data_IF_573235139911
#
_entry.id   IF_573235139911
#
_cell.length_a   1.000
_cell.length_b   1.000
_cell.length_c   1.000
_cell.angle_alpha   90.00
_cell.angle_beta   90.00
_cell.angle_gamma   90.00
#
_symmetry.space_group_name_H-M   'P 1'
#
loop_
_entity.id
_entity.type
_entity.pdbx_description
1 polymer ?
#
# COMPACT_ATOMS: atom_id res chain seq x y z
N UNK A 1 1.16 -5.39 -64.80
CA UNK A 1 1.40 -5.33 -63.07
C UNK A 1 0.08 -6.77 -62.56
N UNK A 2 1.13 -7.73 -62.15
CA UNK A 2 0.72 -9.06 -62.06
C UNK A 2 -0.61 -9.40 -61.23
N UNK A 3 -1.58 -9.61 -61.23
CA UNK A 3 -2.51 -9.93 -60.13
C UNK A 3 -2.37 -10.88 -59.32
N UNK A 4 -1.28 -11.71 -59.06
CA UNK A 4 -0.49 -12.94 -58.30
C UNK A 4 0.34 -11.50 -56.64
N UNK A 5 0.98 -10.37 -57.78
CA UNK A 5 1.85 -9.36 -56.53
C UNK A 5 0.25 -8.54 -56.28
N UNK A 6 -0.27 -8.33 -56.52
CA UNK A 6 -1.40 -7.55 -55.47
C UNK A 6 -1.88 -8.55 -54.67
N UNK A 7 -2.01 -9.97 -54.50
CA UNK A 7 -2.48 -10.86 -53.41
C UNK A 7 -1.70 -10.82 -52.07
N UNK A 8 -0.37 -11.30 -52.93
CA UNK A 8 0.86 -11.28 -51.88
C UNK A 8 0.85 -9.81 -51.28
N UNK A 9 0.82 -9.08 -51.93
CA UNK A 9 0.95 -7.52 -51.23
C UNK A 9 -0.18 -7.57 -50.06
N UNK A 10 -1.86 -7.74 -50.17
CA UNK A 10 -3.04 -8.18 -49.25
C UNK A 10 -2.92 -8.62 -48.04
N UNK A 11 -2.14 -9.94 -48.39
CA UNK A 11 -1.74 -11.00 -47.52
C UNK A 11 -0.61 -10.62 -46.53
N UNK A 12 0.16 -10.04 -47.00
CA UNK A 12 1.71 -9.44 -46.21
C UNK A 12 1.07 -7.90 -45.49
N UNK A 13 -0.15 -7.54 -46.02
CA UNK A 13 -0.97 -6.54 -45.35
C UNK A 13 -2.16 -6.69 -44.01
N UNK A 14 -2.68 -8.26 -44.01
CA UNK A 14 -3.34 -8.33 -43.16
C UNK A 14 -2.59 -9.42 -42.10
N UNK A 15 -1.42 -9.69 -42.40
CA UNK A 15 -0.50 -10.38 -41.79
C UNK A 15 -0.19 -9.26 -40.85
N UNK A 16 0.19 -8.05 -40.94
CA UNK A 16 0.79 -7.19 -40.90
C UNK A 16 0.10 -6.52 -39.67
N UNK A 17 -1.08 -6.40 -40.22
CA UNK A 17 -2.69 -5.57 -39.02
C UNK A 17 -2.35 -6.78 -38.24
N UNK A 18 -2.54 -8.36 -38.25
CA UNK A 18 -2.98 -8.71 -37.16
C UNK A 18 -2.21 -8.84 -35.64
N UNK A 19 -0.42 -8.67 -36.44
CA UNK A 19 0.43 -8.49 -35.85
C UNK A 19 0.49 -7.51 -34.93
N UNK A 20 0.51 -6.16 -35.45
CA UNK A 20 0.02 -4.48 -34.84
C UNK A 20 -1.28 -4.86 -33.83
N UNK A 21 -2.22 -6.04 -33.86
CA UNK A 21 -3.29 -5.69 -33.16
C UNK A 21 -2.82 -6.67 -31.80
N UNK A 22 -2.21 -7.57 -31.99
CA UNK A 22 -1.42 -8.76 -30.87
C UNK A 22 -0.19 -7.52 -29.82
N UNK A 23 0.03 -6.29 -30.49
CA UNK A 23 1.13 -6.11 -29.95
C UNK A 23 0.76 -4.65 -29.05
N UNK A 24 -0.47 -4.01 -29.38
CA UNK A 24 -1.15 -2.94 -28.01
C UNK A 24 -1.71 -3.58 -27.02
N UNK A 25 -1.32 -2.76 -26.06
CA UNK A 25 -1.95 -2.85 -24.74
C UNK A 25 -3.40 -2.60 -25.10
N UNK A 26 -4.06 -3.13 -24.90
CA UNK A 26 -5.49 -3.18 -25.04
C UNK A 26 -6.14 -2.37 -23.97
N UNK A 27 -6.60 -1.49 -24.22
CA UNK A 27 -7.37 -0.67 -22.85
C UNK A 27 -8.09 -1.82 -21.79
N UNK A 28 -8.29 -1.28 -20.57
CA UNK A 28 -9.49 -2.07 -19.43
C UNK A 28 -10.92 -1.37 -20.12
N UNK A 29 -11.32 -2.46 -20.88
CA UNK A 29 -12.90 -2.75 -21.57
C UNK A 29 -13.69 -2.28 -20.50
N UNK A 30 -15.49 -2.23 -20.21
CA UNK A 30 -16.40 -1.79 -19.60
C UNK A 30 -16.68 -3.44 -18.42
N UNK A 31 -16.59 -4.83 -19.42
CA UNK A 31 -16.11 -5.88 -18.58
C UNK A 31 -15.43 -6.21 -17.63
N UNK A 32 -14.43 -5.70 -18.55
CA UNK A 32 -13.23 -6.02 -17.30
C UNK A 32 -12.91 -5.42 -15.93
N UNK A 33 -13.77 -4.21 -16.21
CA UNK A 33 -13.47 -3.47 -15.12
C UNK A 33 -15.14 -3.96 -14.17
N UNK A 34 -16.19 -4.23 -14.63
CA UNK A 34 -17.19 -4.88 -14.16
C UNK A 34 -16.50 -6.19 -13.75
N UNK A 35 -15.94 -7.07 -14.02
CA UNK A 35 -15.50 -8.74 -13.33
C UNK A 35 -14.59 -7.70 -12.12
N UNK A 36 -13.47 -7.42 -12.18
CA UNK A 36 -12.66 -6.81 -11.20
C UNK A 36 -13.83 -6.50 -9.72
N UNK A 37 -15.12 -5.78 -9.90
CA UNK A 37 -15.51 -6.25 -8.67
C UNK A 37 -15.75 -7.14 -7.74
N UNK A 38 -15.89 -8.39 -8.53
CA UNK A 38 -16.00 -9.90 -7.65
C UNK A 38 -14.86 -10.51 -7.87
N UNK A 39 -13.88 -9.80 -7.99
CA UNK A 39 -12.65 -10.57 -7.70
C UNK A 39 -11.91 -11.37 -6.16
N UNK A 40 -11.69 -12.42 -6.29
CA UNK A 40 -11.01 -12.68 -4.99
C UNK A 40 -9.80 -12.08 -4.34
N UNK A 41 -10.04 -12.05 -2.73
CA UNK A 41 -8.66 -11.41 -2.02
C UNK A 41 -7.24 -12.10 -2.13
N UNK A 42 -7.08 -13.19 -2.96
CA UNK A 42 -5.84 -14.18 -3.30
C UNK A 42 -5.61 -13.34 -4.29
N UNK A 43 -6.28 -12.99 -5.56
CA UNK A 43 -5.91 -12.39 -6.91
C UNK A 43 -5.80 -11.14 -6.80
N UNK A 44 -6.81 -9.80 -6.06
CA UNK A 44 -6.39 -9.22 -5.78
C UNK A 44 -4.92 -8.57 -4.85
N UNK A 45 -4.20 -9.55 -4.16
CA UNK A 45 -2.95 -9.83 -3.82
C UNK A 45 -1.92 -9.97 -4.56
N UNK A 46 -2.55 -11.11 -6.01
CA UNK A 46 -1.27 -10.88 -6.77
C UNK A 46 -1.34 -9.39 -7.53
N UNK A 47 -2.39 -8.98 -7.95
CA UNK A 47 -2.36 -7.71 -8.34
C UNK A 47 -1.72 -6.44 -7.93
N UNK A 48 -1.60 -6.35 -6.73
CA UNK A 48 -0.71 -5.95 -6.10
C UNK A 48 0.91 -6.02 -5.70
N UNK A 49 0.79 -7.17 -5.76
CA UNK A 49 1.99 -7.62 -6.20
C UNK A 49 2.64 -7.34 -7.83
N UNK A 50 2.08 -7.65 -8.72
CA UNK A 50 2.25 -7.61 -9.69
C UNK A 50 2.65 -5.96 -10.64
N UNK A 51 1.28 -4.92 -9.79
CA UNK A 51 1.84 -3.40 -9.83
C UNK A 51 2.85 -2.90 -9.61
N UNK A 52 3.64 -3.52 -8.36
CA UNK A 52 4.97 -2.77 -7.92
C UNK A 52 6.39 -3.94 -8.61
N UNK A 53 5.88 -4.97 -9.17
CA UNK A 53 6.85 -5.20 -10.16
C UNK A 53 7.06 -4.57 -11.18
N UNK A 54 5.57 -3.96 -12.20
CA UNK A 54 5.71 -2.99 -13.42
C UNK A 54 6.22 -2.07 -13.31
N UNK A 55 5.97 -1.70 -11.60
CA UNK A 55 6.63 -0.01 -11.48
C UNK A 55 7.88 -0.20 -11.05
N UNK A 56 8.70 -0.96 -10.13
CA UNK A 56 9.62 -1.71 -10.26
C UNK A 56 10.69 -1.37 -11.80
N UNK A 57 10.25 -2.38 -12.48
CA UNK A 57 10.40 -2.04 -13.94
C UNK A 57 10.51 -1.10 -14.77
N UNK A 58 9.37 -0.34 -14.52
CA UNK A 58 9.14 1.42 -15.00
C UNK A 58 10.56 2.25 -14.23
N UNK A 59 10.65 2.46 -13.53
CA UNK A 59 11.64 3.18 -12.78
C UNK A 59 13.01 2.74 -13.30
N UNK A 60 13.34 1.16 -13.66
CA UNK A 60 14.57 1.01 -14.05
C UNK A 60 14.89 0.87 -15.11
N UNK A 61 14.28 0.92 -16.11
CA UNK A 61 13.95 1.68 -17.81
C UNK A 61 14.52 3.45 -17.60
N UNK A 62 13.49 4.05 -16.71
CA UNK A 62 13.80 5.74 -16.88
C UNK A 62 14.74 5.69 -16.43
N UNK A 63 15.53 5.16 -14.92
CA UNK A 63 16.50 5.10 -14.76
C UNK A 63 18.01 4.87 -15.74
N UNK A 64 17.88 3.91 -16.35
CA UNK A 64 18.92 3.45 -17.65
C UNK A 64 18.80 4.82 -18.67
N UNK A 65 17.43 4.90 -19.08
CA UNK A 65 17.38 6.08 -20.23
C UNK A 65 17.98 7.53 -19.55
N UNK A 66 17.92 8.10 -18.44
CA UNK A 66 18.45 9.49 -18.12
C UNK A 66 19.76 9.27 -17.94
N UNK A 67 20.74 7.60 -17.32
CA UNK A 67 22.35 7.56 -17.54
C UNK A 67 22.43 7.93 -19.56
N UNK A 68 21.37 7.09 -20.24
CA UNK A 68 21.98 6.96 -21.34
C UNK A 68 21.93 8.00 -22.16
N UNK A 69 21.07 9.30 -22.18
CA UNK A 69 21.10 10.24 -22.76
C UNK A 69 22.03 11.24 -22.35
N UNK A 70 22.33 10.66 -20.93
CA UNK A 70 24.10 11.89 -20.41
C UNK A 70 25.04 11.71 -21.39
N UNK A 71 25.15 10.11 -21.77
CA UNK A 71 26.03 9.84 -22.56
C UNK A 71 26.51 9.62 -24.33
N UNK A 72 24.81 9.65 -24.92
CA UNK A 72 24.46 9.25 -26.06
C UNK A 72 23.43 9.51 -26.59
N UNK A 73 22.76 9.58 -27.96
CA UNK A 73 21.58 10.04 -28.60
C UNK A 73 20.28 8.77 -27.62
N UNK A 74 19.06 9.49 -27.36
CA UNK A 74 18.39 8.47 -26.55
C UNK A 74 18.03 7.55 -27.99
N UNK A 75 17.49 5.85 -27.28
CA UNK A 75 17.51 5.05 -27.64
C UNK A 75 15.78 4.81 -28.04
N UNK A 76 15.30 4.78 -29.08
CA UNK A 76 13.47 4.60 -29.32
C UNK A 76 12.98 3.70 -29.15
N UNK A 77 13.74 2.55 -29.06
CA UNK A 77 13.01 1.03 -28.21
C UNK A 77 12.71 1.60 -26.83
N UNK A 78 13.92 1.56 -26.32
CA UNK A 78 13.42 1.93 -24.75
C UNK A 78 12.58 2.74 -23.96
N UNK A 79 12.58 4.28 -24.82
CA UNK A 79 11.45 5.25 -24.40
C UNK A 79 9.84 4.79 -24.78
N UNK A 80 9.63 3.47 -26.16
CA UNK A 80 8.43 2.67 -26.45
C UNK A 80 7.94 1.96 -25.34
N UNK A 81 9.50 1.04 -24.76
CA UNK A 81 9.41 -0.19 -23.68
C UNK A 81 8.81 0.90 -22.37
N UNK A 82 9.14 2.02 -22.50
CA UNK A 82 8.62 2.76 -20.80
C UNK A 82 7.08 3.32 -20.96
N UNK A 83 6.90 3.62 -22.01
CA UNK A 83 5.42 3.85 -22.23
C UNK A 83 4.63 2.59 -22.01
N UNK A 84 5.01 1.32 -22.76
CA UNK A 84 4.56 0.11 -22.25
C UNK A 84 4.36 0.10 -20.98
N UNK A 85 4.96 -0.05 -19.91
CA UNK A 85 4.65 -0.52 -18.36
C UNK A 85 3.94 0.91 -18.17
N UNK A 86 4.01 2.19 -18.59
CA UNK A 86 3.19 2.98 -17.94
C UNK A 86 1.59 3.01 -18.08
N UNK A 87 1.41 1.90 -18.75
CA UNK A 87 0.05 1.60 -19.74
C UNK A 87 -0.52 0.65 -18.93
N UNK A 88 0.68 -0.75 -18.85
CA UNK A 88 0.05 -1.69 -17.97
C UNK A 88 -0.10 -0.93 -16.28
N UNK A 89 0.67 -0.39 -15.76
CA UNK A 89 0.42 0.09 -14.72
C UNK A 89 -0.40 0.75 -14.68
N UNK A 90 -0.64 2.03 -14.99
CA UNK A 90 -2.22 2.87 -15.31
C UNK A 90 -3.31 1.69 -14.98
N UNK A 91 -3.26 0.49 -15.70
CA UNK A 91 -4.71 0.01 -16.32
C UNK A 91 -4.60 -1.21 -14.51
N UNK A 92 -4.03 -1.82 -14.28
CA UNK A 92 -3.59 -2.30 -12.93
C UNK A 92 -4.29 -1.41 -11.67
N UNK A 93 -3.60 -0.17 -11.65
CA UNK A 93 -4.06 0.90 -11.12
C UNK A 93 -5.27 1.25 -11.01
N UNK A 94 -5.90 1.16 -12.54
CA UNK A 94 -7.80 1.29 -12.79
C UNK A 94 -8.95 0.33 -12.35
N UNK A 95 -8.21 -0.95 -12.45
CA UNK A 95 -8.92 -2.18 -11.86
C UNK A 95 -8.93 -1.85 -10.31
N UNK A 96 -7.86 -1.62 -9.31
CA UNK A 96 -7.84 -1.51 -8.04
C UNK A 96 -8.53 -0.30 -7.72
N UNK A 97 -8.72 0.89 -8.27
CA UNK A 97 -9.78 1.65 -8.52
C UNK A 97 -10.89 1.43 -8.31
N UNK A 98 -11.52 0.60 -9.14
CA UNK A 98 -12.34 0.22 -9.26
C UNK A 98 -13.26 -0.82 -8.03
N UNK A 99 -12.05 -2.06 -7.57
CA UNK A 99 -12.52 -2.65 -6.46
C UNK A 99 -12.31 -1.90 -4.92
N UNK A 100 -11.19 -0.76 -5.06
CA UNK A 100 -10.71 -0.25 -3.81
C UNK A 100 -12.46 0.67 -3.17
N UNK A 101 -13.27 1.20 -4.16
CA UNK A 101 -14.40 1.48 -4.40
C UNK A 101 -15.65 0.73 -3.60
N UNK A 102 -15.64 -0.54 -3.97
CA UNK A 102 -16.44 -1.41 -3.67
C UNK A 102 -16.68 -1.72 -2.33
N UNK A 103 -15.69 -1.27 -1.80
CA UNK A 103 -15.91 -1.73 0.30
C UNK A 103 -16.06 0.21 0.61
N UNK A 104 -16.89 -0.10 1.47
CA UNK A 104 -17.10 1.71 2.21
C UNK A 104 -15.57 2.05 2.88
N UNK A 105 -15.23 0.83 3.54
CA UNK A 105 -13.66 1.29 4.29
C UNK A 105 -12.51 1.30 3.15
N UNK A 106 -12.68 0.67 2.02
CA UNK A 106 -11.73 1.47 0.94
C UNK A 106 -12.00 2.93 0.53
N UNK A 107 -13.39 3.08 0.60
CA UNK A 107 -13.75 4.65 0.76
C UNK A 107 -12.88 5.18 1.26
N UNK A 108 -13.39 4.92 2.78
CA UNK A 108 -12.69 6.03 3.93
C UNK A 108 -11.08 5.88 3.38
N UNK A 109 -10.57 4.98 3.26
CA UNK A 109 -9.14 4.80 3.21
C UNK A 109 -8.66 5.95 2.14
N UNK A 110 -9.20 5.82 1.04
CA UNK A 110 -8.64 6.52 0.23
C UNK A 110 -9.14 8.05 0.12
N UNK A 111 -10.32 8.29 1.30
CA UNK A 111 -10.31 9.94 1.54
C UNK A 111 -8.84 10.52 2.28
N UNK A 112 -8.06 9.52 2.74
CA UNK A 112 -6.77 9.63 3.38
C UNK A 112 -5.68 10.58 2.98
N UNK A 113 -4.83 11.72 2.90
CA UNK A 113 -4.08 12.18 2.66
C UNK A 113 -2.81 11.07 2.01
N UNK A 114 -2.31 10.58 0.51
CA UNK A 114 -1.20 9.43 0.65
C UNK A 114 -1.73 7.92 0.51
N UNK A 115 -3.07 7.82 0.58
CA UNK A 115 -3.70 6.62 0.42
C UNK A 115 -4.57 6.55 -0.86
N UNK A 116 -3.77 5.60 -1.78
CA UNK A 116 -4.11 5.10 -3.27
C UNK A 116 -4.87 3.87 -3.20
N UNK A 117 -5.23 3.69 -4.36
CA UNK A 117 -6.50 2.61 -4.64
C UNK A 117 -5.79 1.28 -4.23
N UNK A 118 -4.34 1.54 -4.85
CA UNK A 118 -3.36 0.18 -4.50
C UNK A 118 -3.35 -0.02 -3.15
N UNK A 119 -2.77 0.99 -2.42
CA UNK A 119 -2.87 0.69 -1.22
C UNK A 119 -3.87 0.30 -0.20
N UNK A 120 -5.02 1.07 -0.89
CA UNK A 120 -6.18 0.46 -0.26
C UNK A 120 -6.72 -0.32 -0.70
N UNK A 121 -6.44 -1.13 -1.75
CA UNK A 121 -6.85 -2.57 -1.82
C UNK A 121 -6.11 -3.94 -1.70
N UNK A 122 -4.59 -3.55 -1.42
CA UNK A 122 -3.94 -4.36 -0.73
C UNK A 122 -4.06 -4.07 0.47
N UNK A 123 -4.69 -3.26 1.50
CA UNK A 123 -4.85 -3.69 2.87
C UNK A 123 -6.47 -4.36 3.44
N UNK A 124 -7.39 -4.33 2.31
CA UNK A 124 -8.66 -5.08 2.06
C UNK A 124 -8.44 -6.51 1.74
N UNK A 125 -7.27 -6.62 0.87
CA UNK A 125 -7.41 -7.94 0.67
C UNK A 125 -6.11 -8.67 1.20
N UNK A 126 -5.60 -7.91 2.32
CA UNK A 126 -4.14 -9.01 3.33
C UNK A 126 -5.90 -8.92 4.56
N UNK A 127 -6.58 -8.17 4.98
CA UNK A 127 -6.84 -8.37 6.43
C UNK A 127 -8.43 -9.11 6.23
N UNK A 128 -8.08 -10.36 6.74
CA UNK A 128 -9.15 -10.86 6.98
C UNK A 128 -10.46 -11.16 8.29
N UNK A 129 -10.95 -10.34 8.40
CA UNK A 129 -11.73 -9.31 9.41
C UNK A 129 -12.78 -10.72 10.27
N UNK A 130 -12.29 -12.23 9.43
CA UNK A 130 -13.26 -13.33 10.19
C UNK A 130 -12.41 -13.69 11.48
N UNK A 131 -11.34 -13.08 11.42
CA UNK A 131 -10.16 -14.25 12.06
C UNK A 131 -9.64 -12.87 12.85
N UNK A 132 -9.70 -12.01 13.19
CA UNK A 132 -9.02 -10.88 13.69
C UNK A 132 -9.80 -10.16 15.20
N UNK A 133 -9.54 -10.36 16.12
CA UNK A 133 -10.31 -10.31 17.34
C UNK A 133 -9.84 -8.82 17.69
N UNK A 134 -8.66 -8.16 17.25
CA UNK A 134 -8.39 -6.69 18.08
C UNK A 134 -6.90 -6.34 17.12
N UNK A 135 -6.85 -4.76 16.84
CA UNK A 135 -6.02 -4.10 15.97
C UNK A 135 -5.04 -4.73 16.25
N UNK A 136 -4.14 -5.19 17.20
CA UNK A 136 -3.04 -5.83 17.53
C UNK A 136 -3.18 -6.63 16.92
N UNK A 137 -3.90 -7.82 16.65
CA UNK A 137 -3.34 -8.66 15.97
C UNK A 137 -3.30 -8.70 14.73
N UNK A 138 -4.15 -7.67 13.78
CA UNK A 138 -3.28 -6.50 12.54
C UNK A 138 -1.74 -6.59 12.74
N UNK A 139 -1.27 -5.45 13.81
CA UNK A 139 0.00 -5.36 14.01
C UNK A 139 0.92 -6.93 13.71
N UNK A 140 0.66 -7.42 14.45
CA UNK A 140 1.10 -8.74 14.56
C UNK A 140 1.53 -9.50 13.15
N UNK A 141 0.17 -9.60 13.06
CA UNK A 141 0.20 -10.46 11.44
C UNK A 141 1.23 -9.95 10.35
N UNK A 142 1.32 -7.90 10.65
CA UNK A 142 2.17 -7.27 9.66
C UNK A 142 3.47 -7.44 10.06
N UNK A 143 3.79 -8.02 11.01
CA UNK A 143 5.12 -7.74 11.54
C UNK A 143 5.79 -6.83 11.82
N UNK A 144 5.22 -5.91 12.42
CA UNK A 144 5.24 -4.56 13.11
C UNK A 144 5.64 -4.71 14.25
N UNK A 145 5.53 -5.60 15.21
CA UNK A 145 5.83 -6.10 16.79
C UNK A 145 7.49 -6.09 16.27
N UNK A 146 8.04 -5.27 17.34
CA UNK A 146 9.58 -5.50 17.79
C UNK A 146 9.77 -7.06 18.37
N UNK A 147 8.68 -7.41 19.24
CA UNK A 147 8.86 -8.37 20.34
C UNK A 147 9.28 -9.70 19.76
N UNK A 148 8.01 -9.92 18.44
CA UNK A 148 8.39 -11.18 17.44
C UNK A 148 9.76 -11.62 16.79
N UNK A 149 10.64 -11.89 17.55
CA UNK A 149 12.00 -12.51 16.54
C UNK A 149 11.40 -13.91 15.61
N UNK A 150 11.87 -13.75 14.35
CA UNK A 150 12.38 -15.05 13.80
C UNK A 150 13.66 -15.43 13.52
N UNK A 151 13.27 -16.85 13.95
CA UNK A 151 14.56 -17.61 14.19
C UNK A 151 14.67 -18.21 12.70
N UNK A 152 16.11 -18.66 12.50
CA UNK A 152 16.44 -19.38 11.28
C UNK A 152 15.36 -21.01 11.31
N UNK A 153 15.49 -21.20 10.09
CA UNK A 153 14.73 -22.57 10.39
C UNK A 153 13.28 -22.80 10.55
N UNK A 154 13.01 -21.74 11.21
CA UNK A 154 11.13 -21.64 11.75
C UNK A 154 10.36 -20.83 10.57
N UNK A 155 8.82 -21.61 10.56
CA UNK A 155 8.59 -20.77 9.52
C UNK A 155 7.87 -19.52 10.00
N UNK A 156 7.57 -18.27 9.03
CA UNK A 156 8.15 -17.05 9.44
C UNK A 156 6.60 -16.76 9.87
N UNK A 157 6.67 -15.75 11.16
CA UNK A 157 5.52 -15.76 12.29
C UNK A 157 4.44 -14.53 11.59
N UNK A 158 4.76 -13.90 9.91
CA UNK A 158 4.19 -12.76 9.70
C UNK A 158 3.89 -12.74 8.48
N UNK A 159 3.36 -11.98 7.78
CA UNK A 159 3.07 -11.62 6.61
C UNK A 159 4.19 -10.74 6.03
N UNK A 160 5.00 -10.73 4.85
CA UNK A 160 6.08 -10.21 4.36
C UNK A 160 5.84 -9.00 3.57
N UNK A 161 4.80 -9.85 2.43
CA UNK A 161 4.27 -9.01 1.40
C UNK A 161 3.04 -7.86 2.45
N UNK A 162 2.21 -7.87 3.25
CA UNK A 162 1.55 -7.34 4.17
C UNK A 162 2.45 -5.62 5.11
N UNK A 163 3.72 -6.48 5.23
CA UNK A 163 4.80 -5.65 6.13
C UNK A 163 5.12 -4.89 5.23
N UNK A 164 5.87 -5.38 3.82
CA UNK A 164 6.12 -4.69 2.62
C UNK A 164 5.10 -3.24 2.68
N UNK A 165 3.96 -3.41 2.72
CA UNK A 165 2.75 -2.57 2.46
C UNK A 165 2.95 -1.49 3.21
N UNK A 166 2.57 -1.80 4.87
CA UNK A 166 2.51 -0.71 5.70
C UNK A 166 4.24 -0.48 5.17
N UNK A 167 5.00 -0.10 5.40
CA UNK A 167 6.26 0.20 5.31
C UNK A 167 6.04 1.26 3.69
N UNK A 168 5.80 0.94 2.70
CA UNK A 168 5.75 1.66 1.82
C UNK A 168 4.67 3.00 2.21
N UNK A 169 3.73 2.37 3.18
CA UNK A 169 2.14 3.35 3.25
C UNK A 169 2.87 4.08 3.88
N UNK A 170 3.96 4.37 5.22
CA UNK A 170 4.52 5.10 6.01
C UNK A 170 5.53 5.96 5.37
N UNK A 171 6.06 5.47 4.43
CA UNK A 171 7.06 6.03 3.40
C UNK A 171 6.53 7.45 2.34
N UNK A 172 5.15 6.59 2.25
CA UNK A 172 4.13 7.97 1.72
C UNK A 172 3.17 8.72 2.33
N UNK A 173 3.03 8.64 3.62
CA UNK A 173 2.67 9.27 4.99
C UNK A 173 3.78 10.39 4.98
N UNK A 174 4.87 10.05 5.09
CA UNK A 174 6.20 11.19 5.54
C UNK A 174 6.59 12.13 3.78
N UNK A 175 6.40 11.75 2.85
CA UNK A 175 6.47 12.60 1.82
C UNK A 175 5.40 13.43 1.70
N UNK A 176 4.32 13.37 2.07
CA UNK A 176 2.76 13.88 1.69
C UNK A 176 2.94 15.20 3.77
N UNK A 177 3.68 15.21 4.37
CA UNK A 177 3.65 15.87 5.80
C UNK A 177 3.48 17.59 5.58
N UNK A 178 4.09 17.70 4.69
CA UNK A 178 3.94 19.49 4.40
C UNK A 178 2.68 19.62 3.47
N UNK A 179 1.64 18.81 3.42
CA UNK A 179 0.40 19.07 3.06
C UNK A 179 -0.57 19.39 3.94
N UNK A 180 -1.68 20.68 3.82
CA UNK A 180 -2.36 20.93 4.56
C UNK A 180 -3.61 19.79 4.97
N UNK A 181 -3.52 18.64 4.20
CA UNK A 181 -4.62 17.74 4.14
C UNK A 181 -3.82 16.52 4.94
N UNK A 182 -2.63 16.63 5.44
CA UNK A 182 -2.03 15.11 5.81
C UNK A 182 -2.34 15.19 7.16
N UNK A 183 -2.55 13.97 7.34
CA UNK A 183 -2.84 13.43 8.59
C UNK A 183 -1.93 12.78 9.57
N UNK A 184 -1.24 11.85 8.87
CA UNK A 184 -0.36 11.00 9.33
C UNK A 184 1.46 11.76 9.60
N UNK A 185 1.88 12.60 8.53
CA UNK A 185 3.00 12.82 8.35
C UNK A 185 3.25 13.37 9.58
N UNK A 186 2.88 14.38 10.05
CA UNK A 186 3.06 15.25 11.40
C UNK A 186 3.26 13.98 12.62
N UNK A 187 2.80 12.93 12.54
CA UNK A 187 2.93 12.39 13.90
C UNK A 187 4.13 11.48 13.61
N UNK A 188 4.54 11.35 12.21
CA UNK A 188 5.75 10.53 11.80
C UNK A 188 7.34 11.72 12.26
N UNK A 189 6.59 12.69 12.50
CA UNK A 189 7.82 14.19 12.75
C UNK A 189 8.22 13.88 14.14
N UNK A 190 6.95 14.47 14.77
CA UNK A 190 6.20 14.32 15.93
C UNK A 190 7.37 12.82 17.01
N UNK A 191 7.09 11.62 16.23
CA UNK A 191 7.76 10.39 16.95
C UNK A 191 9.11 10.43 16.10
N UNK A 192 9.21 10.87 14.94
CA UNK A 192 11.15 10.88 15.22
C UNK A 192 11.66 11.66 15.56
N UNK A 193 11.16 13.14 16.33
CA UNK A 193 11.86 14.20 17.35
C UNK A 193 11.78 13.67 18.61
N UNK A 194 10.55 12.67 19.11
CA UNK A 194 10.57 12.17 20.41
C UNK A 194 11.62 10.50 20.29
N UNK A 195 11.84 9.85 19.65
CA UNK A 195 13.13 8.76 19.34
C UNK A 195 14.48 9.28 19.44
N UNK A 196 14.56 10.30 18.32
CA UNK A 196 15.91 11.22 18.41
C UNK A 196 16.24 11.76 19.97
N UNK A 197 15.36 12.44 20.70
CA UNK A 197 15.57 12.81 22.23
C UNK A 197 16.07 11.88 22.47
N UNK A 198 15.31 10.46 23.07
CA UNK A 198 16.25 8.96 23.27
C UNK A 198 17.31 9.17 23.02
N UNK A 199 17.61 8.77 22.06
CA UNK A 199 18.45 8.21 21.25
C UNK A 199 20.13 9.21 21.86
N UNK A 200 19.98 10.86 21.57
CA UNK A 200 20.93 11.57 22.20
C UNK A 200 21.04 11.42 23.58
N UNK A 201 20.19 11.16 24.65
CA UNK A 201 20.43 10.76 25.71
C UNK A 201 20.76 9.47 26.26
N UNK A 202 20.97 8.41 25.36
CA UNK A 202 21.55 7.20 25.68
C UNK A 202 21.03 6.14 26.14
N UNK A 203 19.27 6.52 25.67
CA UNK A 203 18.98 5.31 26.16
C UNK A 203 18.69 4.11 25.22
N UNK A 204 19.12 4.46 24.00
CA UNK A 204 19.31 3.22 23.00
C UNK A 204 20.52 2.74 23.34
N UNK A 205 22.03 3.04 24.12
CA UNK A 205 23.23 2.36 23.88
C UNK A 205 23.24 0.87 23.89
N UNK A 206 22.13 0.34 24.75
CA UNK A 206 22.23 -1.09 24.33
C UNK A 206 22.19 -1.50 22.92
N UNK A 207 20.98 -1.24 22.64
CA UNK A 207 20.47 -1.84 21.02
C UNK A 207 21.48 -1.16 20.09
N UNK A 208 22.31 0.33 20.25
CA UNK A 208 23.17 0.49 19.23
C UNK A 208 24.49 -0.57 19.15
N UNK A 209 24.98 -1.26 20.24
CA UNK A 209 25.95 -2.55 20.39
C UNK A 209 25.53 -3.62 20.20
N UNK A 210 24.19 -3.76 20.27
CA UNK A 210 23.04 -4.94 19.49
C UNK A 210 23.22 -5.08 17.87
N UNK A 211 22.91 -3.99 17.57
CA UNK A 211 23.29 -3.83 15.99
C UNK A 211 24.80 -4.10 15.65
N UNK A 212 25.48 -2.99 16.43
CA UNK A 212 27.24 -3.25 15.73
C UNK A 212 27.27 -4.62 16.20
N UNK A 213 27.41 -5.56 17.15
CA UNK A 213 27.76 -6.72 17.25
C UNK A 213 26.78 -7.35 15.80
N UNK A 214 25.97 -7.62 15.46
CA UNK A 214 25.16 -8.29 14.64
C UNK A 214 25.85 -7.93 13.39
N UNK A 215 25.82 -6.67 13.16
CA UNK A 215 26.86 -6.37 11.43
C UNK A 215 28.04 -7.33 11.45
N UNK A 216 29.01 -7.08 12.40
CA UNK A 216 30.25 -8.09 12.53
C UNK A 216 29.78 -9.23 12.07
N UNK A 217 29.21 -9.61 13.17
CA UNK A 217 28.38 -11.34 12.79
C UNK A 217 28.13 -11.80 11.31
N UNK A 218 27.63 -11.01 10.89
CA UNK A 218 27.05 -11.39 9.32
C UNK A 218 28.00 -10.55 8.09
N UNK A 219 29.15 -9.98 8.73
CA UNK A 219 30.52 -9.65 7.99
C UNK A 219 29.42 -8.51 6.82
N UNK A 220 28.71 -7.54 7.85
CA UNK A 220 27.91 -6.61 7.01
C UNK A 220 28.29 -5.07 7.39
N UNK A 221 28.23 -3.68 6.78
CA UNK A 221 28.89 -3.03 7.37
C UNK A 221 28.19 -1.83 7.05
N UNK A 222 27.81 -0.61 7.16
CA UNK A 222 27.67 0.65 7.09
C UNK A 222 27.85 1.69 6.70
N UNK A 223 27.60 2.90 5.76
CA UNK A 223 28.52 4.01 5.90
C UNK A 223 29.35 4.41 6.98
N UNK A 224 30.20 5.55 7.21
CA UNK A 224 31.51 5.42 8.07
C UNK A 224 30.69 6.36 8.97
N UNK A 225 29.85 6.92 8.98
CA UNK A 225 28.31 7.97 9.19
C UNK A 225 28.11 7.04 10.36
N UNK A 226 27.09 6.33 9.97
CA UNK A 226 26.34 5.56 10.46
C UNK A 226 27.26 4.71 11.33
N UNK A 227 28.27 4.23 11.26
CA UNK A 227 29.79 3.48 12.16
C UNK A 227 29.73 4.21 13.19
N UNK A 228 30.27 5.22 12.78
CA UNK A 228 30.39 6.44 14.08
C UNK A 228 29.48 6.46 15.08
N UNK A 229 28.27 6.99 14.69
CA UNK A 229 27.07 6.98 15.26
C UNK A 229 27.03 5.62 16.47
N UNK A 230 26.72 4.52 15.30
CA UNK A 230 26.60 3.22 16.59
C UNK A 230 27.91 2.92 17.28
N UNK A 231 29.41 3.16 17.10
CA UNK A 231 30.09 3.03 17.91
C UNK A 231 29.95 3.90 19.67
N UNK A 232 29.68 5.23 18.83
CA UNK A 232 28.47 6.33 20.42
C UNK A 232 27.49 6.07 20.76
N UNK A 233 27.19 5.05 20.79
CA UNK A 233 26.16 4.19 21.42
C UNK A 233 24.74 4.87 20.69
N UNK A 234 24.89 5.50 20.11
CA UNK A 234 23.67 6.16 19.23
C UNK A 234 22.82 4.74 18.06
N UNK A 235 21.75 4.80 17.65
CA UNK A 235 21.27 4.22 16.82
C UNK A 235 21.27 5.43 15.71
N UNK A 236 21.10 5.09 14.57
CA UNK A 236 21.69 5.72 12.96
C UNK A 236 19.80 6.35 12.65
N UNK A 237 20.04 7.01 11.93
CA UNK A 237 18.98 7.83 11.37
C UNK A 237 17.70 7.09 11.17
N UNK A 238 18.18 5.83 9.81
CA UNK A 238 17.45 5.45 9.45
C UNK A 238 16.75 4.54 10.63
N UNK A 239 17.16 4.06 11.58
CA UNK A 239 16.84 2.94 12.35
C UNK A 239 15.76 3.87 12.99
N UNK A 240 15.90 4.91 13.57
CA UNK A 240 14.96 5.80 14.40
C UNK A 240 13.71 6.39 13.17
N UNK A 241 13.87 6.78 11.97
CA UNK A 241 12.79 6.83 11.31
C UNK A 241 12.14 5.34 10.94
N UNK A 242 12.46 4.54 10.97
CA UNK A 242 12.14 2.90 11.24
C UNK A 242 10.94 2.59 12.26
N UNK A 243 11.72 3.25 13.19
CA UNK A 243 10.55 3.55 14.54
C UNK A 243 9.74 4.07 14.66
N UNK A 244 9.56 5.71 14.42
CA UNK A 244 8.63 6.62 13.79
C UNK A 244 7.64 5.65 13.01
N UNK A 245 8.36 5.00 11.71
CA UNK A 245 7.07 4.57 11.03
C UNK A 245 6.22 3.09 11.44
N UNK A 246 7.01 2.19 12.26
CA UNK A 246 6.34 1.04 12.92
C UNK A 246 4.82 1.83 13.86
N UNK A 247 5.34 2.99 14.79
CA UNK A 247 4.84 3.79 15.41
C UNK A 247 3.29 4.13 14.64
N UNK A 248 3.64 4.89 13.58
CA UNK A 248 2.92 4.91 12.38
C UNK A 248 1.84 4.42 11.95
N UNK A 249 2.39 2.96 11.74
CA UNK A 249 1.46 2.12 10.78
C UNK A 249 1.02 1.30 11.96
N UNK A 250 1.64 1.37 13.49
CA UNK A 250 0.13 1.04 14.45
C UNK A 250 -1.20 2.15 14.31
N UNK A 251 -0.61 3.04 14.53
CA UNK A 251 -2.01 4.12 14.76
C UNK A 251 -2.90 3.97 13.44
N UNK A 252 -2.34 3.82 12.44
CA UNK A 252 -2.57 3.70 10.89
C UNK A 252 -3.59 2.04 11.00
N UNK A 253 -3.65 1.24 11.22
CA UNK A 253 -4.08 -0.35 11.59
C UNK A 253 -4.83 -0.17 12.81
N UNK A 254 -4.68 0.92 13.60
CA UNK A 254 -6.10 0.74 14.81
C UNK A 254 -7.13 1.65 13.97
N UNK A 255 -6.90 2.92 13.35
CA UNK A 255 -8.20 3.66 12.59
C UNK A 255 -8.89 2.87 11.71
N UNK A 256 -7.45 1.77 10.47
CA UNK A 256 -8.59 0.90 10.07
C UNK A 256 -9.40 -0.54 10.43
N UNK A 257 -9.31 -0.67 11.63
CA UNK A 257 -10.23 -1.23 12.54
C UNK A 257 -11.21 -0.68 13.41
N UNK A 258 -10.74 0.65 13.81
CA UNK A 258 -12.35 0.74 14.10
C UNK A 258 -13.44 1.63 13.51
N UNK A 259 -12.68 1.87 12.17
CA UNK A 259 -13.67 2.11 11.38
C UNK A 259 -14.14 1.20 10.44
N UNK A 260 -13.80 0.13 10.52
CA UNK A 260 -14.47 -1.26 9.86
C UNK A 260 -15.61 -1.50 10.64
N UNK A 261 -15.08 -1.39 12.08
CA UNK A 261 -16.82 -1.64 13.00
C UNK A 261 -17.84 -0.44 12.44
N UNK A 262 -17.15 0.46 12.72
CA UNK A 262 -18.38 1.61 12.40
C UNK A 262 -18.73 1.39 11.11
N UNK A 263 -17.75 1.43 9.94
CA UNK A 263 -19.04 0.66 8.55
C UNK A 263 -19.73 -0.40 8.17
N UNK A 264 -19.96 -1.43 9.68
CA UNK A 264 -20.68 -1.99 9.63
C UNK A 264 -21.80 -1.89 10.63
N UNK A 265 -22.03 -0.45 11.30
CA UNK A 265 -22.74 -0.19 12.57
C UNK A 265 -22.83 -0.90 13.57
N UNK A 266 -21.30 -1.09 13.57
CA UNK A 266 -20.86 -1.24 15.55
C UNK A 266 -19.90 -0.03 16.08
N UNK A 267 -20.14 0.17 17.50
CA UNK A 267 -19.20 0.94 18.30
C UNK A 267 -18.08 -0.08 18.02
N UNK A 268 -16.67 0.73 17.50
CA UNK A 268 -15.64 0.26 17.88
C UNK A 268 -15.24 -0.18 19.31
N UNK A 269 -14.25 -1.56 19.66
CA UNK A 269 -14.57 -1.95 20.97
C UNK A 269 -13.27 -1.63 22.02
N UNK A 270 -13.90 -0.62 22.74
CA UNK A 270 -12.74 -0.15 24.14
C UNK A 270 -11.69 -0.79 23.80
N UNK A 271 -10.19 -0.09 23.57
CA UNK A 271 -9.17 -0.37 24.12
C UNK A 271 -9.00 -0.94 25.45
N UNK A 272 -8.61 -2.53 25.98
CA UNK A 272 -8.69 -3.19 27.28
C UNK A 272 -8.09 -2.73 28.25
N UNK A 273 -7.29 -1.55 28.15
CA UNK A 273 -6.23 -1.00 28.94
C UNK A 273 -7.12 0.05 29.31
N UNK A 274 -8.20 0.79 28.98
CA UNK A 274 -8.93 1.87 29.14
C UNK A 274 -9.94 1.13 30.10
N UNK A 275 -10.59 0.10 30.20
CA UNK A 275 -11.80 -0.80 30.94
C UNK A 275 -11.20 -1.18 32.29
N UNK A 276 -9.94 -1.79 32.34
CA UNK A 276 -9.39 -2.37 33.28
C UNK A 276 -8.80 -1.70 34.46
N UNK A 277 -7.98 -0.47 34.04
CA UNK A 277 -7.05 0.64 34.29
C UNK A 277 -7.39 1.90 34.47
N UNK A 278 -8.65 2.60 35.15
CA UNK A 278 -8.83 3.49 35.21
C UNK A 278 -7.61 4.53 36.32
N UNK A 279 -7.11 3.83 37.02
CA UNK A 279 -6.26 4.23 37.69
C UNK A 279 -5.01 4.86 37.59
N UNK A 280 -4.27 4.14 36.56
CA UNK A 280 -2.97 4.37 35.58
C UNK A 280 -3.04 5.06 34.35
N UNK A 281 -3.06 6.48 35.44
CA UNK A 281 -3.49 7.38 34.87
C UNK A 281 -2.67 8.29 33.67
N UNK A 282 -1.83 7.40 32.74
CA UNK A 282 -1.28 7.44 31.50
C UNK A 282 -1.96 7.35 30.26
N UNK A 283 -2.73 6.71 30.10
CA UNK A 283 -3.67 6.40 29.14
C UNK A 283 -4.93 6.74 29.15
N UNK A 284 -5.63 8.09 28.92
CA UNK A 284 -6.98 8.14 29.64
C UNK A 284 -7.32 8.65 27.63
N UNK A 285 -9.00 8.47 27.62
CA UNK A 285 -9.80 8.71 26.28
C UNK A 285 -8.92 10.25 25.62
N UNK A 286 -8.33 11.19 26.50
CA UNK A 286 -8.11 12.27 25.77
C UNK A 286 -6.75 11.85 24.53
N UNK A 287 -5.98 10.80 25.38
CA UNK A 287 -4.66 10.58 24.37
C UNK A 287 -5.67 9.11 23.30
N UNK A 288 -6.67 8.93 23.01
CA UNK A 288 -7.40 8.83 21.98
C UNK A 288 -7.57 9.19 20.73
N UNK A 289 -6.19 9.01 20.10
CA UNK A 289 -6.49 9.80 18.43
C UNK A 289 -7.68 9.47 17.69
N UNK A 290 -8.66 9.94 16.87
CA UNK A 290 -9.33 9.56 15.92
C UNK A 290 -8.94 9.46 15.06
N UNK A 291 -9.87 8.51 14.15
CA UNK A 291 -9.63 8.29 12.78
C UNK A 291 -9.76 9.37 11.44
N UNK A 292 -9.21 9.99 11.05
CA UNK A 292 -9.18 11.18 10.41
C UNK A 292 -11.03 10.93 9.49
N UNK A 293 -11.53 11.58 9.40
CA UNK A 293 -12.75 11.70 7.84
C UNK A 293 -13.66 10.68 8.95
N UNK A 294 -13.81 11.03 9.60
CA UNK A 294 -14.84 9.34 10.77
C UNK A 294 -16.01 10.02 10.40
N UNK A 295 -16.72 11.47 10.04
CA UNK A 295 -17.99 11.46 9.25
C UNK A 295 -18.40 10.86 8.08
N UNK A 296 -17.34 11.04 7.18
CA UNK A 296 -17.68 9.74 5.84
C UNK A 296 -18.01 8.14 6.42
N UNK A 297 -16.83 7.79 7.79
CA UNK A 297 -17.28 6.61 7.26
C UNK A 297 -18.65 6.44 8.34
N UNK A 298 -19.19 7.62 9.18
CA UNK A 298 -20.46 7.26 9.65
C UNK A 298 -21.56 7.38 8.38
N UNK A 299 -21.59 8.26 7.39
CA UNK A 299 -22.20 8.61 6.38
C UNK A 299 -22.71 7.11 5.88
N UNK A 300 -21.38 6.70 5.31
CA UNK A 300 -21.19 5.40 4.28
C UNK A 300 -21.65 4.34 5.45
N UNK A 301 -21.90 3.99 6.13
CA UNK A 301 -22.43 3.31 7.19
C UNK A 301 -23.91 3.02 7.60
N UNK A 302 -24.53 4.44 7.27
CA UNK A 302 -25.99 4.77 7.49
C UNK A 302 -26.55 4.62 6.17
N UNK A 303 -25.70 4.59 4.60
CA UNK A 303 -26.00 4.65 3.60
C UNK A 303 -26.08 3.19 3.23
N UNK A 304 -25.29 1.96 4.16
CA UNK A 304 -25.34 0.39 3.48
C UNK A 304 -26.33 0.17 4.73
N UNK A 305 -27.45 0.94 5.45
CA UNK A 305 -27.98 0.62 6.05
C UNK A 305 -29.74 0.75 5.48
N UNK A 306 -29.74 1.42 3.97
CA UNK A 306 -30.80 1.78 3.40
C UNK A 306 -31.44 0.81 2.60
N UNK A 307 -32.33 0.47 2.70
CA UNK A 307 -32.86 -0.45 1.78
C UNK A 307 -32.29 -0.45 0.26
N UNK A 308 -31.34 -1.21 -0.47
CA UNK A 308 -31.51 -0.78 -2.22
C UNK A 308 -32.62 -0.50 -2.86
N UNK A 309 -32.55 0.28 -3.30
CA UNK A 309 -34.14 0.46 -4.35
C UNK A 309 -34.11 -0.34 -5.43
N UNK A 310 -35.49 -1.09 -5.14
CA UNK A 310 -35.68 -2.02 -6.56
C UNK A 310 -35.47 -2.06 -7.83
N UNK A 311 -34.47 -2.75 -8.48
CA UNK A 311 -34.24 -2.73 -9.33
C UNK A 311 -35.49 -2.36 -10.42
N UNK A 312 -35.34 -1.19 -11.02
CA UNK A 312 -36.24 -1.14 -12.29
C UNK A 312 -36.85 -1.91 -13.30
N UNK A 313 -37.59 -2.50 -13.22
CA UNK A 313 -37.73 -4.24 -14.17
C UNK A 313 -37.96 -3.13 -15.36
N UNK A 314 -37.06 -2.97 -16.28
CA UNK A 314 -36.95 -2.53 -17.54
C UNK A 314 -37.85 -3.41 -18.18
N UNK A 315 -39.21 -2.91 -18.67
CA UNK A 315 -40.40 -3.69 -19.62
C UNK A 315 -39.22 -3.71 -20.94
N UNK A 316 -38.74 -5.26 -21.25
CA UNK A 316 -38.83 -5.97 -22.51
C UNK A 316 -40.20 -5.19 -23.58
N UNK A 317 -40.36 -4.22 -23.88
CA UNK A 317 -40.71 -4.10 -25.60
C UNK A 317 -40.66 -5.24 -26.11
N UNK A 318 -40.95 -6.29 -26.09
CA UNK A 318 -41.61 -7.83 -26.75
C UNK A 318 -41.96 -7.13 -28.22
N UNK A 319 -41.09 -6.87 -29.63
CA UNK A 319 -41.78 -6.62 -30.70
C UNK A 319 -42.20 -7.58 -31.24
N UNK A 320 -43.76 -8.28 -31.17
CA UNK A 320 -44.01 -9.11 -32.07
C UNK A 320 -44.25 -8.93 -33.56
N UNK A 321 -43.09 -9.61 -34.03
CA UNK A 321 -43.22 -9.33 -35.58
C UNK A 321 -43.89 -10.82 -36.25
#
# INVERSE_FOLDING_TARGET
MNLESKKVQVDALSDNQEIMDGLVIDRLNKDIKDAVKDITKPEVRYLVKLYYAVQKNRIKISNQLSRYSQNQKPCRYFNWQLKQFEKVERQIRAAMDVYSKCSNLGIWMRSICGVGPVTASGFLSHIDWTRVHHAGSIWIYGGLDPSVKWEKGKKRPYNADFKTLCWKQCDVFQKYKNKDTDFYGGFIEKRKKYEQAKNLRGDYKDQAYKVLNNLQAYNRSFSDENMKKLKAGQLTDGIIQLRAFRWTAKLFISHIYDVYHIVQGKEPPIPYVLVYDPENQGHTVKDYIKPPNLELAKQLALESQEPKPKPKKKKLNIIKK
#
